data_IF_838858864414
#
_entry.id   IF_838858864414
#
_cell.length_a   1.000
_cell.length_b   1.000
_cell.length_c   1.000
_cell.angle_alpha   90.00
_cell.angle_beta   90.00
_cell.angle_gamma   90.00
#
_symmetry.space_group_name_H-M   'P 1'
#
loop_
_entity.id
_entity.type
_entity.pdbx_description
1 polymer ?
#
# COMPACT_ATOMS: atom_id res chain seq x y z
N UNK A 1 -3.92 3.65 8.65
CA UNK A 1 -3.52 2.10 8.69
C UNK A 1 -4.33 1.22 7.21
N UNK A 2 -3.38 0.47 6.75
CA UNK A 2 -3.30 -0.76 5.26
C UNK A 2 -4.58 -1.38 6.00
N UNK A 3 -5.81 -1.46 5.40
CA UNK A 3 -6.71 -3.05 5.37
C UNK A 3 -6.06 -4.56 5.06
N UNK A 4 -5.25 -3.79 3.75
CA UNK A 4 -5.10 -5.67 2.78
C UNK A 4 -3.88 -6.15 4.35
N UNK A 5 -3.09 -5.66 5.20
CA UNK A 5 -2.09 -6.20 5.63
C UNK A 5 -2.28 -5.91 7.33
N UNK A 6 -3.26 -5.23 7.76
CA UNK A 6 -3.80 -4.66 8.86
C UNK A 6 -2.21 -4.58 9.83
N UNK A 7 -1.36 -3.52 8.94
CA UNK A 7 -0.26 -2.83 9.39
C UNK A 7 0.04 -1.38 9.30
N UNK A 8 0.61 -0.37 9.29
CA UNK A 8 0.89 1.08 8.75
C UNK A 8 1.11 1.00 7.59
N UNK A 9 0.51 2.09 6.59
CA UNK A 9 0.41 1.97 5.50
C UNK A 9 1.98 2.97 4.88
N UNK A 10 2.53 1.89 4.28
CA UNK A 10 3.90 2.65 4.13
C UNK A 10 3.94 3.04 2.53
N UNK A 11 4.46 4.44 2.50
CA UNK A 11 3.84 5.11 1.12
C UNK A 11 2.31 4.54 0.68
N UNK A 12 1.77 5.35 1.21
CA UNK A 12 0.17 5.21 0.89
C UNK A 12 0.19 5.67 -0.10
N UNK A 13 -0.90 5.07 -1.02
CA UNK A 13 -1.59 5.50 -2.39
C UNK A 13 -2.99 5.68 -1.79
N UNK A 14 -3.90 6.78 -1.65
CA UNK A 14 -5.48 7.05 -2.13
C UNK A 14 -5.75 6.52 -3.67
N UNK A 15 -6.53 5.59 -4.00
CA UNK A 15 -7.15 5.17 -4.81
C UNK A 15 -8.57 6.42 -5.19
N UNK A 16 -8.39 6.28 -6.71
CA UNK A 16 -10.19 7.09 -7.03
C UNK A 16 -10.91 7.74 -6.02
N UNK A 17 -11.54 6.15 -5.44
CA UNK A 17 -12.66 6.17 -4.43
C UNK A 17 -12.02 6.34 -3.46
N UNK A 18 -11.16 7.31 -3.09
CA UNK A 18 -10.83 7.72 -1.55
C UNK A 18 -10.06 6.57 -0.72
N UNK A 19 -10.20 5.83 -0.78
CA UNK A 19 -9.83 4.69 -0.25
C UNK A 19 -8.17 4.56 0.02
N UNK A 20 -7.42 4.22 0.93
CA UNK A 20 -5.58 4.36 1.32
C UNK A 20 -4.98 2.73 1.41
N UNK A 21 -4.78 2.59 0.62
CA UNK A 21 -3.49 1.45 0.98
C UNK A 21 -1.70 1.40 0.54
N UNK A 22 -1.19 0.69 1.19
CA UNK A 22 0.46 0.43 0.76
C UNK A 22 0.70 0.35 -0.26
N UNK A 23 1.88 0.65 -0.71
CA UNK A 23 2.00 0.72 -2.06
C UNK A 23 2.21 -0.74 -2.55
N UNK A 24 3.30 -1.52 -1.63
CA UNK A 24 3.51 -2.89 -1.62
C UNK A 24 1.89 -3.48 -2.09
N UNK A 25 1.15 -3.23 -1.32
CA UNK A 25 -0.21 -4.22 -1.06
C UNK A 25 -1.00 -3.87 -2.77
N UNK A 26 -1.09 -2.89 -2.81
CA UNK A 26 -1.90 -2.46 -4.06
C UNK A 26 -0.70 -3.22 -5.63
N UNK A 27 0.64 -2.88 -5.30
CA UNK A 27 1.48 -3.83 -6.29
C UNK A 27 1.21 -5.18 -6.44
N UNK A 28 0.87 -6.04 -5.14
CA UNK A 28 0.10 -7.54 -5.27
C UNK A 28 -0.76 -7.55 -5.80
N UNK A 29 -1.91 -6.72 -5.27
CA UNK A 29 -3.20 -6.88 -5.56
C UNK A 29 -3.06 -6.53 -7.73
N UNK A 30 -2.15 -5.43 -8.16
CA UNK A 30 -2.25 -5.59 -10.26
C UNK A 30 -1.40 -6.98 -10.20
N UNK A 31 -0.50 -7.54 -10.05
CA UNK A 31 -0.35 -8.38 -9.99
C UNK A 31 -1.33 -9.69 -10.35
N UNK A 32 -2.00 -9.46 -9.30
CA UNK A 32 -3.04 -10.98 -9.18
C UNK A 32 -4.55 -10.18 -10.17
N UNK A 33 -4.40 -9.38 -10.97
CA UNK A 33 -5.02 -8.38 -11.83
C UNK A 33 -6.66 -8.45 -11.40
N UNK A 34 -6.46 -7.71 -9.61
CA UNK A 34 -7.23 -7.40 -9.05
C UNK A 34 -7.46 -5.97 -9.38
N UNK A 35 -8.50 -5.46 -9.99
CA UNK A 35 -9.09 -4.11 -10.62
C UNK A 35 -9.73 -3.24 -9.22
N UNK A 36 -10.72 -3.94 -8.65
CA UNK A 36 -11.60 -3.56 -7.76
C UNK A 36 -11.37 -2.91 -7.06
N UNK A 37 -11.61 -2.12 -5.90
CA UNK A 37 -11.27 -1.40 -4.87
C UNK A 37 -11.40 -2.63 -3.34
N UNK A 38 -10.53 -3.26 -2.56
CA UNK A 38 -10.46 -3.96 -1.85
C UNK A 38 -11.71 -3.93 -0.82
N UNK A 39 -12.30 -2.75 -0.69
CA UNK A 39 -13.16 -2.41 0.42
C UNK A 39 -14.30 -1.62 0.16
N UNK A 40 -14.65 -0.84 -0.85
CA UNK A 40 -16.19 -0.66 -1.50
C UNK A 40 -16.35 -0.97 -2.83
N UNK A 41 -15.24 -2.16 -3.26
CA UNK A 41 -15.25 -2.68 -4.90
C UNK A 41 -15.63 -1.49 -6.53
N UNK A 42 -14.84 -0.49 -5.64
CA UNK A 42 -15.53 0.49 -7.16
C UNK A 42 -14.26 -0.38 -7.87
N UNK A 43 -14.44 -0.55 -9.34
CA UNK A 43 -14.27 -1.22 -10.08
C UNK A 43 -12.77 -1.04 -10.71
N UNK A 44 -12.46 0.09 -11.27
CA UNK A 44 -11.07 0.55 -11.60
C UNK A 44 -10.33 1.01 -10.33
N UNK A 45 -10.21 1.43 -9.37
CA UNK A 45 -9.84 1.62 -8.32
C UNK A 45 -8.26 1.43 -8.57
N UNK A 46 -8.16 0.14 -8.08
CA UNK A 46 -6.58 -0.34 -8.43
C UNK A 46 -6.08 -0.52 -9.55
N UNK A 47 -6.66 -0.66 -10.84
CA UNK A 47 -6.56 -0.52 -11.91
C UNK A 47 -5.72 0.48 -12.23
N UNK A 48 -6.62 1.92 -11.85
CA UNK A 48 -5.70 3.14 -12.04
C UNK A 48 -4.75 3.76 -11.23
N UNK A 49 -4.27 2.61 -9.74
CA UNK A 49 -3.66 3.14 -8.92
C UNK A 49 -2.52 3.31 -9.46
N UNK A 50 -1.49 4.49 -9.35
CA UNK A 50 0.01 4.71 -9.68
C UNK A 50 0.46 5.24 -8.41
N UNK A 51 1.65 5.76 -8.90
CA UNK A 51 2.95 6.47 -8.17
C UNK A 51 2.48 7.92 -8.25
N UNK A 52 1.67 8.00 -8.59
CA UNK A 52 1.09 9.67 -8.94
C UNK A 52 0.19 9.85 -7.85
N UNK A 53 -0.69 8.87 -7.63
CA UNK A 53 -1.48 8.89 -6.66
C UNK A 53 -1.06 8.53 -5.00
N UNK A 54 0.20 8.51 -5.15
CA UNK A 54 1.14 8.99 -4.00
C UNK A 54 0.88 10.31 -2.76
N UNK A 55 0.09 9.54 -1.43
CA UNK A 55 -0.37 10.67 -0.19
C UNK A 55 0.76 10.72 0.18
N UNK A 56 1.82 11.88 -0.01
CA UNK A 56 3.01 12.57 0.13
C UNK A 56 2.64 13.37 1.93
N UNK A 57 1.71 13.65 2.22
CA UNK A 57 0.86 14.48 3.19
C UNK A 57 0.68 13.06 4.16
N UNK A 58 0.67 12.40 4.19
CA UNK A 58 -0.01 11.04 5.15
C UNK A 58 1.65 10.33 5.20
N UNK A 59 2.39 9.59 4.03
CA UNK A 59 3.48 9.46 4.43
C UNK A 59 4.40 10.68 5.29
N UNK A 60 4.65 11.18 5.25
CA UNK A 60 5.32 12.56 6.39
C UNK A 60 4.82 12.65 7.52
N UNK A 61 3.41 12.31 7.44
CA UNK A 61 2.75 12.07 8.87
C UNK A 61 2.97 10.57 9.87
N UNK A 62 3.14 9.61 9.01
CA UNK A 62 3.19 8.71 9.54
C UNK A 62 4.68 8.41 9.61
N UNK A 63 6.19 8.90 9.55
CA UNK A 63 7.30 9.29 9.62
C UNK A 63 7.28 9.95 10.88
N UNK A 64 6.70 10.86 10.54
CA UNK A 64 6.72 12.17 11.97
C UNK A 64 6.36 11.14 13.15
N UNK A 65 4.87 10.59 13.48
CA UNK A 65 4.22 10.33 14.31
C UNK A 65 4.63 8.69 15.13
N UNK A 66 5.05 7.96 13.69
CA UNK A 66 5.20 6.08 14.00
C UNK A 66 6.60 5.89 13.15
N UNK A 67 7.58 6.50 13.61
CA UNK A 67 8.75 6.28 12.95
C UNK A 67 9.32 4.80 13.07
N UNK A 68 9.33 3.91 14.48
CA UNK A 68 9.34 2.69 14.94
C UNK A 68 8.73 1.33 14.00
N UNK A 69 7.27 1.85 14.17
CA UNK A 69 6.34 1.43 12.97
C UNK A 69 7.09 1.42 11.58
N UNK A 70 7.38 2.36 10.69
CA UNK A 70 8.01 2.44 10.05
C UNK A 70 8.85 1.64 9.82
N UNK A 71 9.97 1.88 10.58
CA UNK A 71 11.11 0.73 10.10
C UNK A 71 10.45 -0.75 9.97
N UNK A 72 10.06 -1.23 11.10
CA UNK A 72 9.50 -2.48 11.03
C UNK A 72 8.46 -2.68 9.87
N UNK A 73 7.87 -1.81 9.18
CA UNK A 73 7.10 -2.40 8.19
C UNK A 73 8.39 -1.98 6.43
N UNK A 74 8.91 -1.70 6.82
CA UNK A 74 10.11 -1.40 5.94
C UNK A 74 10.62 -2.77 6.12
N UNK A 75 11.41 -3.46 7.08
CA UNK A 75 12.02 -4.50 7.12
C UNK A 75 11.41 -6.16 6.75
N UNK A 76 9.85 -5.82 7.04
CA UNK A 76 9.03 -6.93 6.59
C UNK A 76 8.26 -6.28 4.89
N UNK A 77 8.59 -5.36 4.69
CA UNK A 77 8.55 -5.40 2.81
C UNK A 77 9.63 -5.79 2.30
N UNK A 78 10.87 -5.67 2.52
CA UNK A 78 11.95 -6.10 2.43
C UNK A 78 12.16 -7.86 2.60
N UNK A 79 11.78 -8.14 3.42
CA UNK A 79 11.83 -9.65 3.89
C UNK A 79 11.01 -10.58 2.66
N UNK A 80 9.80 -9.81 2.60
CA UNK A 80 8.85 -10.50 1.83
C UNK A 80 9.25 -10.54 0.11
N UNK A 81 9.91 -9.35 0.15
CA UNK A 81 10.13 -9.24 -1.32
C UNK A 81 11.51 -10.12 -1.45
N UNK A 82 12.46 -10.18 -0.54
CA UNK A 82 13.75 -11.38 -0.71
C UNK A 82 12.81 -12.97 -0.81
N UNK A 83 11.91 -13.03 -0.52
CA UNK A 83 10.80 -14.41 -0.75
C UNK A 83 10.64 -14.55 -1.86
N UNK A 84 9.65 -13.74 -1.76
CA UNK A 84 9.24 -14.11 -3.61
C UNK A 84 10.01 -13.67 -4.97
N UNK A 85 11.60 -13.35 -4.30
CA UNK A 85 12.34 -13.04 -5.63
C UNK A 85 12.57 -14.64 -5.84
N UNK A 86 13.35 -15.48 -5.17
CA UNK A 86 13.41 -16.82 -4.87
C UNK A 86 12.73 -18.17 -5.16
N UNK A 87 11.17 -17.61 -5.69
CA UNK A 87 10.24 -18.85 -5.09
C UNK A 87 9.45 -18.29 -6.80
#
# INVERSE_FOLDING_TARGET
>A
ACPVCMSLAWRPIRLVCGHMFCVRCLIKAQRKRMMACPLCRHDTAVGQASALNLDGSMEKFMLMYFPKEIKRKKLDNEREQAIEDVE
#
